data_IF_983354481467
#
_entry.id   IF_983354481467
#
_cell.length_a   1.000
_cell.length_b   1.000
_cell.length_c   1.000
_cell.angle_alpha   90.00
_cell.angle_beta   90.00
_cell.angle_gamma   90.00
#
_symmetry.space_group_name_H-M   'P 1'
#
loop_
_entity.id
_entity.type
_entity.pdbx_description
1 polymer ?
#
# COMPACT_ATOMS: atom_id res chain seq x y z
N UNK A 1 -25.77 -11.12 -66.11
CA UNK A 1 -26.17 -10.30 -64.87
C UNK A 1 -24.67 -9.97 -63.82
N UNK A 2 -24.17 -8.58 -63.74
CA UNK A 2 -22.88 -8.35 -63.77
C UNK A 2 -22.54 -8.37 -62.25
N UNK A 3 -20.64 -8.89 -62.09
CA UNK A 3 -19.82 -7.82 -61.25
C UNK A 3 -19.59 -8.64 -60.22
N UNK A 4 -18.07 -9.58 -60.37
CA UNK A 4 -16.82 -9.54 -59.42
C UNK A 4 -16.95 -8.64 -58.35
N UNK A 5 -16.64 -9.13 -57.00
CA UNK A 5 -15.86 -8.66 -56.08
C UNK A 5 -14.73 -9.83 -55.20
N UNK A 6 -13.98 -9.69 -55.32
CA UNK A 6 -12.52 -8.98 -55.15
C UNK A 6 -11.83 -9.75 -53.58
N UNK A 7 -10.59 -10.32 -54.28
CA UNK A 7 -9.73 -11.26 -53.36
C UNK A 7 -8.98 -10.11 -51.76
N UNK A 8 -8.20 -10.88 -51.06
CA UNK A 8 -6.99 -10.34 -50.75
C UNK A 8 -6.14 -12.18 -49.84
N UNK A 9 -5.70 -12.51 -50.17
CA UNK A 9 -4.89 -13.60 -49.33
C UNK A 9 -3.47 -12.55 -49.29
N UNK A 10 -2.73 -12.76 -47.97
CA UNK A 10 -1.91 -13.19 -47.65
C UNK A 10 -0.97 -14.34 -46.60
N UNK A 11 0.03 -15.11 -47.16
CA UNK A 11 0.76 -15.78 -46.39
C UNK A 11 1.30 -14.98 -45.21
N UNK A 12 2.86 -15.32 -44.42
CA UNK A 12 3.19 -16.50 -43.94
C UNK A 12 4.06 -16.38 -43.41
N UNK A 13 4.65 -17.07 -41.93
CA UNK A 13 5.72 -17.35 -41.07
C UNK A 13 7.13 -16.47 -41.11
N UNK A 14 7.56 -16.69 -39.80
CA UNK A 14 9.29 -16.86 -39.42
C UNK A 14 9.68 -15.87 -38.67
N UNK A 15 10.28 -17.20 -37.53
CA UNK A 15 11.24 -16.60 -36.43
C UNK A 15 11.93 -15.92 -36.70
N UNK A 16 12.72 -14.96 -35.57
CA UNK A 16 13.73 -14.65 -35.14
C UNK A 16 14.10 -14.48 -33.68
N UNK A 17 14.97 -15.36 -32.67
CA UNK A 17 15.43 -14.42 -31.81
C UNK A 17 16.66 -13.45 -32.02
N UNK A 18 16.94 -12.60 -31.72
CA UNK A 18 18.14 -11.79 -31.28
C UNK A 18 18.89 -11.57 -30.41
N UNK A 19 20.22 -12.06 -29.58
CA UNK A 19 20.42 -11.86 -28.65
C UNK A 19 21.81 -11.05 -29.54
N UNK A 20 22.29 -9.60 -28.79
CA UNK A 20 23.76 -9.14 -29.17
C UNK A 20 23.75 -8.05 -27.76
N UNK A 21 24.55 -8.74 -26.49
CA UNK A 21 24.72 -7.56 -25.90
C UNK A 21 26.17 -7.05 -26.73
N UNK A 22 25.94 -5.67 -26.48
CA UNK A 22 27.39 -4.99 -26.69
C UNK A 22 27.56 -3.36 -25.40
N UNK A 23 28.72 -3.65 -24.68
CA UNK A 23 29.55 -3.05 -23.72
C UNK A 23 30.11 -1.68 -24.77
N UNK A 24 29.87 -0.69 -24.47
CA UNK A 24 30.68 0.53 -25.37
C UNK A 24 30.45 1.29 -23.61
N UNK A 25 31.89 1.76 -23.58
CA UNK A 25 32.04 2.77 -22.65
C UNK A 25 32.64 3.95 -23.72
N UNK A 26 32.25 5.07 -23.78
CA UNK A 26 32.61 6.01 -24.74
C UNK A 26 32.06 6.93 -23.78
N UNK A 27 33.04 8.16 -23.29
CA UNK A 27 32.41 9.37 -23.03
C UNK A 27 32.10 10.37 -24.13
N UNK A 28 30.67 11.38 -24.47
CA UNK A 28 30.99 12.19 -25.11
C UNK A 28 29.46 12.63 -24.93
N UNK A 29 29.24 13.94 -25.04
CA UNK A 29 28.12 14.86 -24.55
C UNK A 29 27.01 14.93 -25.43
N UNK A 30 26.29 16.18 -25.34
CA UNK A 30 24.71 15.61 -25.13
C UNK A 30 24.23 16.12 -26.55
N UNK A 31 23.13 15.30 -26.91
CA UNK A 31 22.34 15.27 -27.87
C UNK A 31 20.74 14.77 -27.48
N UNK A 32 19.43 15.49 -27.12
CA UNK A 32 17.95 14.93 -27.43
C UNK A 32 17.94 14.01 -27.46
N UNK A 33 17.23 13.22 -26.65
CA UNK A 33 16.21 12.00 -26.45
C UNK A 33 16.06 11.54 -24.93
N UNK A 34 15.63 12.30 -24.16
CA UNK A 34 14.73 12.28 -22.93
C UNK A 34 13.79 10.67 -23.23
N UNK A 35 14.83 9.53 -23.04
CA UNK A 35 13.92 8.25 -22.83
C UNK A 35 13.58 8.48 -20.83
N UNK A 36 12.81 8.53 -20.78
CA UNK A 36 11.89 8.68 -18.98
C UNK A 36 12.20 7.55 -18.78
N UNK A 37 13.32 7.55 -17.56
CA UNK A 37 13.21 6.22 -16.90
C UNK A 37 12.22 6.56 -16.15
N UNK A 38 11.30 5.55 -16.23
CA UNK A 38 9.82 5.63 -15.16
C UNK A 38 11.07 4.99 -13.94
N UNK A 39 11.03 5.74 -12.99
CA UNK A 39 11.80 6.05 -11.48
C UNK A 39 10.55 5.92 -11.12
N UNK A 40 10.41 4.10 -10.80
CA UNK A 40 9.13 3.52 -9.88
C UNK A 40 9.61 5.04 -8.67
N UNK A 41 7.86 5.45 -9.01
CA UNK A 41 8.41 6.24 -7.13
C UNK A 41 8.48 5.36 -6.16
N UNK A 42 9.69 5.28 -5.53
CA UNK A 42 9.24 4.98 -4.29
C UNK A 42 8.37 5.19 -3.25
N UNK A 43 7.41 4.95 -2.95
CA UNK A 43 6.32 5.20 -2.54
C UNK A 43 6.89 5.65 -0.88
N UNK A 44 7.22 7.15 -0.96
CA UNK A 44 7.80 7.51 0.67
C UNK A 44 6.58 6.93 1.49
N UNK A 45 7.04 5.71 2.12
CA UNK A 45 5.43 5.66 3.67
C UNK A 45 5.55 7.13 4.40
N UNK A 46 4.64 7.60 4.09
CA UNK A 46 4.19 8.66 5.34
C UNK A 46 4.31 8.20 6.96
N UNK A 47 4.81 9.00 7.72
CA UNK A 47 4.87 8.33 8.93
C UNK A 47 3.01 8.52 9.69
N UNK A 48 3.03 7.09 10.38
CA UNK A 48 1.74 7.30 10.74
C UNK A 48 0.89 8.90 11.98
N UNK A 49 -0.29 8.81 11.46
CA UNK A 49 -0.16 10.11 12.16
C UNK A 49 -0.10 10.07 14.05
N UNK A 50 0.02 10.42 14.44
CA UNK A 50 0.04 10.53 16.27
C UNK A 50 -1.19 10.22 16.58
N UNK A 51 -1.04 9.64 17.79
CA UNK A 51 -2.41 9.86 18.42
C UNK A 51 -3.23 10.54 19.53
N UNK A 52 -2.75 11.74 19.39
CA UNK A 52 -3.43 13.12 19.69
C UNK A 52 -4.20 13.56 18.51
N UNK A 53 -4.25 12.97 17.25
CA UNK A 53 -5.06 13.40 16.21
C UNK A 53 -6.42 12.51 16.00
N UNK A 54 -6.61 11.37 17.30
CA UNK A 54 -7.41 10.88 17.19
C UNK A 54 -8.50 11.32 17.52
N UNK A 55 -9.44 11.12 16.74
CA UNK A 55 -11.04 11.65 16.86
C UNK A 55 -11.02 13.18 15.96
N UNK A 56 -10.26 13.35 15.28
CA UNK A 56 -10.18 14.64 14.33
C UNK A 56 -10.37 13.25 12.78
N UNK A 57 -10.27 14.47 12.08
CA UNK A 57 -10.36 14.30 10.38
C UNK A 57 -9.07 13.96 9.84
N UNK A 58 -8.64 12.64 9.37
CA UNK A 58 -7.81 12.50 8.67
C UNK A 58 -7.74 12.05 6.99
N UNK A 59 -6.70 12.38 6.47
CA UNK A 59 -6.63 12.14 5.12
C UNK A 59 -5.10 11.16 4.90
N UNK A 60 -5.28 9.65 4.45
CA UNK A 60 -3.90 8.95 4.31
C UNK A 60 -4.07 8.54 2.56
N UNK A 61 -3.03 8.29 2.07
CA UNK A 61 -2.78 7.38 1.02
C UNK A 61 -2.84 6.02 1.19
N UNK A 62 -3.03 5.16 0.47
CA UNK A 62 -3.25 3.84 -0.10
C UNK A 62 -1.22 3.32 0.41
N UNK A 63 -1.20 2.15 1.19
CA UNK A 63 0.01 1.51 1.65
C UNK A 63 0.59 2.37 3.09
N UNK A 64 0.07 3.69 3.52
CA UNK A 64 -0.08 4.31 5.03
C UNK A 64 -0.61 4.12 6.09
N UNK A 65 0.45 3.94 7.15
CA UNK A 65 -0.49 4.01 8.26
C UNK A 65 -1.57 4.70 8.60
N UNK A 66 -2.72 4.38 9.39
CA UNK A 66 -3.95 5.07 9.92
C UNK A 66 -3.27 5.26 11.02
N UNK A 67 -2.83 4.44 12.10
CA UNK A 67 -2.14 4.59 13.26
C UNK A 67 -1.08 4.68 13.76
N UNK A 68 -0.17 4.91 15.04
CA UNK A 68 1.17 4.48 15.12
C UNK A 68 1.29 2.63 16.00
N UNK A 69 2.31 2.25 15.84
CA UNK A 69 2.51 1.36 15.96
C UNK A 69 2.33 1.02 17.91
N UNK A 70 0.90 0.94 18.62
CA UNK A 70 1.17 0.66 19.98
C UNK A 70 0.50 -0.73 20.36
N UNK A 71 0.80 -0.47 21.70
CA UNK A 71 -0.07 -1.75 22.63
C UNK A 71 -1.34 -0.92 22.71
N UNK A 72 -2.49 -1.02 22.19
CA UNK A 72 -4.11 -0.21 22.07
C UNK A 72 -4.47 -1.49 22.83
N UNK A 73 -4.26 -2.49 23.26
CA UNK A 73 -4.68 -3.37 24.69
C UNK A 73 -4.54 -2.42 26.06
N UNK A 74 -3.49 -2.06 26.09
CA UNK A 74 -2.77 -1.21 26.94
C UNK A 74 -3.26 0.43 27.18
N UNK A 75 -2.97 1.21 26.11
CA UNK A 75 -3.33 2.43 26.30
C UNK A 75 -2.82 3.11 24.79
N UNK A 76 -2.71 4.07 24.68
CA UNK A 76 -2.21 5.02 23.57
C UNK A 76 -1.16 5.75 23.71
N UNK A 77 -0.52 4.96 25.39
CA UNK A 77 1.15 5.60 25.58
C UNK A 77 2.19 4.91 24.19
N UNK A 78 3.73 4.87 23.97
CA UNK A 78 4.35 4.54 23.63
C UNK A 78 4.72 2.90 24.32
N UNK A 79 4.31 2.08 23.83
CA UNK A 79 5.04 1.00 24.42
C UNK A 79 6.14 0.94 25.44
N UNK A 80 6.31 0.54 26.26
CA UNK A 80 7.70 0.22 27.34
C UNK A 80 8.07 -1.12 26.45
N UNK A 81 9.30 -1.05 26.12
CA UNK A 81 10.12 -2.41 25.53
C UNK A 81 10.15 -3.81 26.68
N UNK A 82 10.38 -3.50 27.64
CA UNK A 82 10.88 -3.61 29.71
C UNK A 82 9.56 -4.48 29.79
N UNK A 83 8.68 -3.68 29.33
CA UNK A 83 6.84 -4.66 29.53
C UNK A 83 6.79 -6.06 29.04
N UNK A 84 7.17 -6.18 27.70
CA UNK A 84 7.07 -7.54 27.02
C UNK A 84 8.67 -8.56 27.07
N UNK A 85 7.98 -9.84 25.94
CA UNK A 85 8.96 -10.83 25.58
C UNK A 85 9.95 -10.23 24.98
N UNK A 86 11.11 -10.34 24.48
CA UNK A 86 11.63 -10.59 23.54
C UNK A 86 11.25 -11.29 22.31
N UNK A 87 10.45 -12.13 22.51
CA UNK A 87 10.28 -12.96 21.86
C UNK A 87 8.50 -12.93 20.96
N UNK A 88 7.85 -11.62 22.01
CA UNK A 88 6.87 -11.39 21.57
C UNK A 88 6.61 -10.31 20.35
N UNK A 89 5.30 -11.21 19.30
CA UNK A 89 5.07 -10.13 18.66
C UNK A 89 4.04 -9.70 17.91
N UNK A 90 3.15 -8.72 17.39
CA UNK A 90 1.49 -8.31 16.84
C UNK A 90 0.56 -7.90 18.34
N UNK A 91 1.54 -7.81 19.84
CA UNK A 91 0.74 -7.16 20.80
C UNK A 91 1.00 -5.96 19.77
N UNK A 92 1.82 -5.62 19.69
CA UNK A 92 2.09 -3.83 19.04
C UNK A 92 1.47 -4.24 18.40
N UNK A 93 1.00 -3.57 16.83
CA UNK A 93 0.30 -3.23 15.95
C UNK A 93 0.16 -1.95 15.11
N UNK A 94 -0.25 -1.21 13.99
CA UNK A 94 -0.28 -0.26 13.45
C UNK A 94 -1.19 -1.28 12.47
N UNK A 95 -2.31 0.02 11.80
CA UNK A 95 -3.36 -0.40 11.00
C UNK A 95 -2.70 0.25 9.62
N UNK A 96 -2.33 -0.18 8.19
CA UNK A 96 -2.71 0.17 7.12
C UNK A 96 -3.78 0.32 6.16
N UNK A 97 -4.54 1.45 5.26
CA UNK A 97 -5.33 0.69 4.15
C UNK A 97 -4.52 0.64 2.63
N UNK A 98 -5.29 -0.33 2.32
CA UNK A 98 -4.48 -0.95 0.97
C UNK A 98 -5.02 -0.77 0.18
N UNK A 99 -6.57 -0.15 -0.19
CA UNK A 99 -7.08 0.53 -0.91
C UNK A 99 -8.42 0.29 -1.06
N UNK A 100 -9.10 -0.41 -2.10
CA UNK A 100 -10.31 -1.26 -2.83
C UNK A 100 -10.07 -2.62 -3.63
N UNK A 101 -9.93 -3.55 -3.00
CA UNK A 101 -10.43 -4.51 -4.12
C UNK A 101 -11.92 -5.48 -4.38
N UNK A 102 -12.09 -5.29 -5.36
CA UNK A 102 -13.51 -5.96 -5.69
C UNK A 102 -14.55 -5.12 -4.76
N UNK A 103 -14.41 -4.34 -4.74
CA UNK A 103 -15.87 -3.06 -4.73
C UNK A 103 -15.65 -3.28 -2.46
N UNK A 104 -14.29 -4.07 -1.79
CA UNK A 104 -14.55 -4.07 -0.79
C UNK A 104 -12.81 -3.50 -0.10
N UNK A 105 -13.14 -2.64 0.97
CA UNK A 105 -11.85 -2.08 1.59
C UNK A 105 -11.06 -2.66 2.05
N UNK A 106 -9.61 -2.41 1.76
CA UNK A 106 -8.92 -3.35 2.27
C UNK A 106 -7.94 -2.69 3.32
N UNK A 107 -7.84 -3.51 4.48
CA UNK A 107 -6.96 -2.97 5.58
C UNK A 107 -5.69 -4.03 5.82
N UNK A 108 -4.57 -3.83 6.22
CA UNK A 108 -3.70 -4.84 7.03
C UNK A 108 -3.53 -3.93 8.48
N UNK A 109 -3.30 -5.64 9.41
CA UNK A 109 -2.76 -5.31 10.49
C UNK A 109 -1.45 -5.84 10.29
N UNK A 110 -0.42 -4.77 10.72
CA UNK A 110 0.52 -5.10 10.48
C UNK A 110 1.47 -5.31 12.35
N UNK A 111 1.98 -6.31 12.38
CA UNK A 111 2.15 -6.73 14.03
C UNK A 111 3.76 -6.66 14.35
N UNK A 112 4.54 -6.03 14.91
CA UNK A 112 5.86 -5.31 15.26
C UNK A 112 6.32 -6.25 16.30
N UNK A 113 7.41 -6.76 16.01
CA UNK A 113 8.46 -7.32 17.52
C UNK A 113 9.13 -6.03 18.43
N UNK A 114 9.21 -6.76 19.75
CA UNK A 114 9.67 -5.70 20.56
C UNK A 114 11.09 -5.31 20.12
N UNK A 115 11.81 -6.30 19.42
CA UNK A 115 13.11 -6.22 18.70
C UNK A 115 13.20 -4.97 17.98
N UNK A 116 12.27 -4.69 17.00
CA UNK A 116 11.96 -4.09 15.04
C UNK A 116 10.45 -3.21 15.88
N UNK A 117 10.60 -2.08 16.59
CA UNK A 117 9.49 -1.49 16.00
C UNK A 117 9.33 -0.50 14.40
N UNK A 118 10.30 -0.29 13.68
CA UNK A 118 10.64 -0.09 12.46
C UNK A 118 9.87 -0.89 11.61
N UNK A 119 9.73 -1.73 11.07
CA UNK A 119 9.29 -2.95 10.51
C UNK A 119 8.56 -3.62 10.93
N UNK A 120 7.59 -4.31 10.49
CA UNK A 120 6.23 -5.51 11.07
C UNK A 120 7.05 -6.48 10.53
N UNK A 121 6.73 -7.35 12.05
CA UNK A 121 7.09 -9.07 11.45
C UNK A 121 6.23 -10.00 11.05
N UNK A 122 4.88 -9.30 10.97
CA UNK A 122 3.30 -10.07 10.81
C UNK A 122 2.82 -8.74 9.74
N UNK A 123 2.07 -9.84 8.75
CA UNK A 123 0.45 -8.60 8.39
C UNK A 123 -0.77 -9.87 8.01
N UNK A 124 -1.61 -9.15 8.42
CA UNK A 124 -2.77 -9.77 8.08
C UNK A 124 -4.26 -8.74 7.38
N UNK A 125 -4.46 -8.65 6.06
CA UNK A 125 -5.69 -8.00 5.60
C UNK A 125 -7.11 -8.53 5.85
N UNK A 126 -7.95 -7.85 6.39
CA UNK A 126 -9.06 -8.05 6.27
C UNK A 126 -9.94 -6.96 5.31
N UNK A 127 -11.07 -7.64 5.12
CA UNK A 127 -12.05 -6.70 3.95
C UNK A 127 -13.18 -6.25 4.37
N UNK A 128 -13.74 -5.24 3.85
CA UNK A 128 -15.27 -5.02 4.58
C UNK A 128 -15.80 -3.87 3.38
N UNK A 129 -17.24 -4.04 2.93
CA UNK A 129 -17.94 -3.80 2.09
C UNK A 129 -17.51 -1.83 1.76
N UNK A 130 -17.31 -1.12 0.66
CA UNK A 130 -16.87 -0.15 0.58
C UNK A 130 -17.93 1.00 1.27
N UNK A 131 -19.19 0.76 1.27
CA UNK A 131 -19.97 1.72 1.79
C UNK A 131 -19.89 1.29 3.38
N UNK A 132 -19.61 0.61 3.73
CA UNK A 132 -19.48 0.38 5.24
C UNK A 132 -19.01 1.97 6.23
N UNK A 133 -19.32 2.22 7.17
CA UNK A 133 -19.31 3.56 7.48
C UNK A 133 -18.41 3.56 8.87
N UNK A 134 -18.37 2.56 9.72
CA UNK A 134 -17.47 1.91 10.60
C UNK A 134 -16.89 0.74 10.65
N UNK A 135 -15.22 0.85 10.58
CA UNK A 135 -14.83 -0.82 10.57
C UNK A 135 -14.13 -0.77 12.09
N UNK A 136 -14.30 -2.18 12.41
CA UNK A 136 -14.01 -1.94 13.93
C UNK A 136 -12.85 -3.36 13.65
N UNK A 137 -11.58 -2.60 13.79
CA UNK A 137 -10.24 -3.54 13.83
C UNK A 137 -9.34 -3.63 15.37
N UNK A 138 -9.61 -4.80 16.37
CA UNK A 138 -8.94 -5.09 17.46
C UNK A 138 -9.67 -3.66 18.04
N UNK A 139 -9.12 -3.28 18.52
CA UNK A 139 -9.51 -1.96 20.11
C UNK A 139 -9.74 -0.86 19.45
N UNK A 140 -9.34 -0.79 17.76
CA UNK A 140 -9.51 0.72 17.20
C UNK A 140 -10.37 0.67 16.68
N UNK A 141 -11.47 1.49 16.35
CA UNK A 141 -12.56 1.85 15.07
C UNK A 141 -12.34 2.80 14.76
N UNK A 142 -12.54 3.09 13.13
CA UNK A 142 -12.43 3.64 12.13
C UNK A 142 -13.45 3.81 11.62
N UNK A 143 -13.78 5.39 11.49
CA UNK A 143 -15.05 5.63 11.02
C UNK A 143 -14.40 6.42 9.72
N UNK A 144 -15.26 5.85 8.77
CA UNK A 144 -14.86 6.26 7.46
C UNK A 144 -15.51 7.44 7.03
N UNK A 145 -15.32 8.72 6.50
CA UNK A 145 -15.84 9.68 6.26
C UNK A 145 -15.88 9.45 5.03
N UNK A 146 -15.02 9.74 4.02
CA UNK A 146 -14.92 9.27 2.44
C UNK A 146 -13.26 8.05 2.46
N UNK A 147 -13.93 7.07 1.10
CA UNK A 147 -13.05 6.34 0.84
C UNK A 147 -13.05 6.56 -0.78
N UNK A 148 -11.99 6.55 -1.68
CA UNK A 148 -11.37 6.58 -3.18
C UNK A 148 -10.68 5.07 -3.30
N UNK A 149 -10.70 4.89 -4.62
CA UNK A 149 -9.55 3.39 -5.11
C UNK A 149 -7.89 3.91 -4.35
N UNK A 150 -7.51 5.06 -4.02
CA UNK A 150 -6.19 5.40 -3.59
C UNK A 150 -5.92 6.00 -2.15
N UNK A 151 -7.57 6.54 -1.72
CA UNK A 151 -7.15 7.20 -0.45
C UNK A 151 -8.45 7.37 0.47
N UNK A 152 -8.15 7.53 1.97
CA UNK A 152 -8.79 7.37 2.83
C UNK A 152 -9.16 8.57 3.76
N UNK A 153 -10.33 9.09 4.26
CA UNK A 153 -10.70 10.14 5.26
C UNK A 153 -11.02 9.29 6.27
N UNK A 154 -10.48 9.44 7.14
CA UNK A 154 -11.30 9.22 8.42
C UNK A 154 -11.07 9.61 9.92
N UNK A 155 -11.63 9.20 10.82
CA UNK A 155 -11.77 9.79 12.22
C UNK A 155 -11.36 8.30 12.78
N UNK A 156 -10.30 8.16 14.12
CA UNK A 156 -10.51 7.25 14.71
C UNK A 156 -10.87 7.48 16.02
N UNK A 157 -11.69 6.39 16.23
CA UNK A 157 -12.27 6.31 18.08
C UNK A 157 -11.79 5.49 18.74
N UNK A 158 -10.87 5.38 19.38
CA UNK A 158 -10.08 4.44 20.60
C UNK A 158 -11.29 3.89 21.69
N UNK A 159 -11.68 2.70 21.83
CA UNK A 159 -12.25 1.88 22.17
C UNK A 159 -11.63 1.16 23.89
N UNK A 160 -12.15 1.09 25.04
CA UNK A 160 -10.96 0.55 26.13
C UNK A 160 -12.11 0.43 26.85
#
# INVERSE_FOLDING_TARGET
MNRTLRALVMASTINAAFAISFVAIGNAGPAAGAETVVVQAEIQEQPAPETDTFGRSQFILSGNPIIPPRDYGKGLQLPDTNEYSPDESGTIYDIAFLGIENGEMQFEVRGYSIADLSSPATGQTSSFPQDQKTVEIRDIVIVIEEVTDGSLTYKIVYRK
#
